data_IF_502950603009
#
_entry.id   IF_502950603009
#
_cell.length_a   1.000
_cell.length_b   1.000
_cell.length_c   1.000
_cell.angle_alpha   90.00
_cell.angle_beta   90.00
_cell.angle_gamma   90.00
#
_symmetry.space_group_name_H-M   'P 1'
#
loop_
_entity.id
_entity.type
_entity.pdbx_description
1 polymer ?
#
# COMPACT_ATOMS: atom_id res chain seq x y z
N UNK A 1 -35.89 -29.29 23.74
CA UNK A 1 -34.32 -28.98 23.62
C UNK A 1 -34.05 -27.88 22.69
N UNK A 2 -33.12 -26.55 24.14
CA UNK A 2 -33.15 -25.16 23.25
C UNK A 2 -31.45 -25.63 22.73
N UNK A 3 -31.58 -24.93 21.63
CA UNK A 3 -30.61 -25.04 20.89
C UNK A 3 -29.68 -23.87 21.15
N UNK A 4 -28.30 -23.90 22.17
CA UNK A 4 -27.89 -22.97 22.38
C UNK A 4 -26.91 -22.84 20.86
N UNK A 5 -26.55 -21.38 20.27
CA UNK A 5 -25.45 -20.86 19.21
C UNK A 5 -24.52 -19.99 20.17
N UNK A 6 -23.20 -20.80 19.77
CA UNK A 6 -22.08 -20.23 19.94
C UNK A 6 -21.91 -19.49 19.10
N UNK A 7 -21.26 -17.96 19.58
CA UNK A 7 -20.49 -16.93 18.23
C UNK A 7 -19.29 -16.92 18.65
N UNK A 8 -18.33 -17.65 17.25
CA UNK A 8 -17.12 -17.52 17.40
C UNK A 8 -16.46 -16.50 16.93
N UNK A 9 -15.22 -15.95 17.83
CA UNK A 9 -14.56 -14.31 17.41
C UNK A 9 -14.02 -14.72 16.32
N UNK A 10 -15.02 -13.94 14.91
CA UNK A 10 -14.19 -13.97 13.43
C UNK A 10 -13.09 -12.97 13.28
N UNK A 11 -12.24 -13.31 12.91
CA UNK A 11 -11.14 -12.15 12.43
C UNK A 11 -11.60 -11.34 11.09
N UNK A 12 -11.37 -10.16 10.64
CA UNK A 12 -11.72 -9.15 10.06
C UNK A 12 -10.52 -9.66 9.17
N UNK A 13 -11.19 -10.25 7.48
CA UNK A 13 -10.05 -10.30 6.79
C UNK A 13 -10.05 -9.25 5.60
N UNK A 14 -9.09 -8.39 6.36
CA UNK A 14 -8.51 -7.23 5.00
C UNK A 14 -7.99 -7.26 4.05
N UNK A 15 -8.34 -7.27 2.96
CA UNK A 15 -7.69 -6.89 1.98
C UNK A 15 -6.62 -6.18 1.60
N UNK A 16 -5.32 -5.72 1.27
CA UNK A 16 -4.67 -5.08 1.64
C UNK A 16 -4.13 -5.00 -0.04
N UNK A 17 -3.80 -4.16 -0.34
CA UNK A 17 -3.08 -3.36 -1.62
C UNK A 17 -1.14 -3.33 -1.32
N UNK A 18 -0.62 -3.54 -2.21
CA UNK A 18 1.16 -3.54 -2.43
C UNK A 18 1.44 -2.95 -3.80
N UNK A 19 1.73 -2.19 -3.53
CA UNK A 19 2.29 -0.88 -4.77
C UNK A 19 4.26 -1.13 -4.53
N UNK A 20 4.69 -1.37 -5.71
CA UNK A 20 5.97 -1.20 -5.12
C UNK A 20 6.64 -0.79 -7.22
N UNK A 21 7.81 -0.27 -7.01
CA UNK A 21 7.94 -0.02 -8.73
C UNK A 21 9.76 0.77 -8.86
N UNK A 22 10.14 1.25 -9.61
CA UNK A 22 10.92 2.16 -9.49
C UNK A 22 10.89 3.35 -10.06
N UNK A 23 11.79 4.41 -10.13
CA UNK A 23 11.52 5.89 -10.71
C UNK A 23 12.57 6.22 -11.20
N UNK A 24 12.43 5.57 -12.76
CA UNK A 24 13.85 6.44 -14.15
C UNK A 24 13.52 7.69 -14.48
N UNK A 25 14.16 8.50 -14.71
CA UNK A 25 14.10 9.20 -16.01
C UNK A 25 14.23 8.75 -17.28
N UNK A 26 14.57 9.84 -18.33
CA UNK A 26 13.84 8.97 -19.78
C UNK A 26 15.63 8.89 -20.26
N UNK A 27 16.54 8.82 -19.71
CA UNK A 27 18.14 8.59 -20.39
C UNK A 27 17.61 6.81 -19.49
N UNK A 28 17.27 7.08 -18.74
CA UNK A 28 17.12 5.15 -17.74
C UNK A 28 17.27 5.50 -16.77
N UNK A 29 18.39 6.92 -16.34
CA UNK A 29 18.91 6.86 -14.87
C UNK A 29 17.76 6.93 -13.74
N UNK A 30 17.97 6.65 -12.77
CA UNK A 30 17.48 6.26 -11.36
C UNK A 30 17.14 7.81 -10.70
N UNK A 31 15.99 7.77 -10.40
CA UNK A 31 15.72 9.24 -9.53
C UNK A 31 15.58 8.85 -8.20
N UNK A 32 17.15 9.18 -7.02
CA UNK A 32 16.47 8.99 -5.91
C UNK A 32 15.60 10.46 -4.89
N UNK A 33 15.35 9.94 -3.84
CA UNK A 33 15.14 11.02 -3.05
C UNK A 33 13.34 11.59 -3.93
N UNK A 34 12.92 10.67 -4.75
CA UNK A 34 11.64 11.19 -5.41
C UNK A 34 10.42 11.21 -4.75
N UNK A 35 9.74 12.04 -4.53
CA UNK A 35 8.48 11.77 -3.71
C UNK A 35 7.23 11.31 -4.22
N UNK A 36 6.86 10.16 -3.58
CA UNK A 36 5.76 9.85 -4.56
C UNK A 36 4.45 9.80 -3.52
N UNK A 37 3.41 10.10 -3.72
CA UNK A 37 2.07 10.11 -3.36
C UNK A 37 1.26 8.58 -4.01
N UNK A 38 0.53 8.38 -3.22
CA UNK A 38 -1.00 7.44 -3.71
C UNK A 38 -1.55 7.84 -3.14
N UNK A 39 -2.86 8.44 -3.65
CA UNK A 39 -4.09 8.89 -3.16
C UNK A 39 -5.13 7.69 -3.95
N UNK A 40 -5.95 7.42 -2.48
CA UNK A 40 -7.55 6.43 -3.17
C UNK A 40 -8.67 7.20 -3.63
N UNK A 41 -8.71 7.36 -4.31
CA UNK A 41 -9.84 8.52 -5.27
C UNK A 41 -11.09 8.53 -4.73
N UNK A 42 -11.31 7.02 -3.76
CA UNK A 42 -12.85 7.00 -3.26
C UNK A 42 -12.57 7.78 -1.96
N UNK A 43 -11.55 7.49 -1.27
CA UNK A 43 -12.00 8.07 0.55
C UNK A 43 -11.23 8.77 0.52
N UNK A 44 -10.25 9.46 -0.67
CA UNK A 44 -9.35 10.58 -0.46
C UNK A 44 -7.78 10.58 0.45
N UNK A 45 -8.07 8.93 0.67
CA UNK A 45 -6.69 8.61 1.76
C UNK A 45 -5.45 8.89 1.04
N UNK A 46 -4.46 9.69 1.07
CA UNK A 46 -3.01 9.65 0.71
C UNK A 46 -2.09 9.29 1.34
N UNK A 47 -1.28 8.29 1.25
CA UNK A 47 0.01 7.55 1.85
C UNK A 47 1.67 8.39 0.77
N UNK A 48 2.54 8.88 1.51
CA UNK A 48 3.50 9.50 0.79
C UNK A 48 4.87 8.68 1.42
N UNK A 49 5.76 8.56 0.34
CA UNK A 49 6.98 8.02 0.49
C UNK A 49 7.96 8.50 -0.71
N UNK A 50 9.30 8.43 0.33
CA UNK A 50 10.28 8.86 -0.97
C UNK A 50 11.15 7.74 -1.84
N UNK A 51 11.93 7.64 -2.77
CA UNK A 51 12.34 6.88 -3.31
C UNK A 51 13.27 6.47 -2.64
N UNK A 52 14.19 5.46 -2.57
CA UNK A 52 15.61 5.19 -2.31
C UNK A 52 16.27 5.86 -2.90
N UNK A 53 17.50 5.75 -2.55
CA UNK A 53 18.75 6.04 -3.27
C UNK A 53 18.50 5.14 -4.62
N UNK A 54 18.17 3.65 -4.53
CA UNK A 54 18.47 2.84 -5.69
C UNK A 54 17.71 3.15 -6.36
N UNK A 55 16.20 4.31 -6.32
CA UNK A 55 15.54 4.80 -7.03
C UNK A 55 13.90 3.83 -6.93
N UNK A 56 14.08 3.03 -5.92
CA UNK A 56 12.91 2.01 -5.60
C UNK A 56 11.84 2.33 -4.79
N UNK A 57 10.19 1.76 -4.41
CA UNK A 57 9.88 2.78 -4.01
C UNK A 57 9.02 1.15 -3.21
N UNK A 58 7.85 1.31 -2.54
CA UNK A 58 7.44 -0.04 -1.87
C UNK A 58 6.21 0.44 -0.68
N UNK A 59 5.40 0.63 -0.80
CA UNK A 59 3.82 0.86 -0.35
C UNK A 59 3.05 -0.26 0.01
N UNK A 60 3.39 -0.96 1.49
CA UNK A 60 2.20 -2.08 1.42
C UNK A 60 0.96 -1.68 2.63
N UNK A 61 0.20 -2.43 2.67
CA UNK A 61 -0.83 -2.15 3.74
C UNK A 61 -1.85 -1.42 3.08
N UNK A 62 -2.24 -0.93 2.05
CA UNK A 62 -2.83 -0.08 1.06
C UNK A 62 -4.01 -0.33 1.33
#
# INVERSE_FOLDING_TARGET
>A
MPFVLFSACAWSQTQLATVSGSINDPSGAVISEATIAIVNQSTGVKREMRTRATGDYRFAGL
#
